data_IF_839302142424
#
_entry.id   IF_839302142424
#
_cell.length_a   1.000
_cell.length_b   1.000
_cell.length_c   1.000
_cell.angle_alpha   90.00
_cell.angle_beta   90.00
_cell.angle_gamma   90.00
#
_symmetry.space_group_name_H-M   'P 1'
#
loop_
_entity.id
_entity.type
_entity.pdbx_description
1 polymer ?
#
# COMPACT_ATOMS: atom_id res chain seq x y z
N UNK A 1 46.50 21.70 17.48
CA UNK A 1 46.18 20.46 17.25
C UNK A 1 45.29 20.13 15.81
N UNK A 2 46.53 19.49 15.20
CA UNK A 2 45.86 19.45 13.60
C UNK A 2 45.19 18.09 13.17
N UNK A 3 44.77 17.29 14.64
CA UNK A 3 44.38 16.22 14.64
C UNK A 3 42.64 16.04 14.91
N UNK A 4 42.44 17.16 14.98
CA UNK A 4 40.49 17.14 15.38
C UNK A 4 40.06 17.35 14.02
N UNK A 5 40.57 17.08 12.58
CA UNK A 5 40.00 16.98 11.32
C UNK A 5 38.54 15.68 10.64
N UNK A 6 37.61 16.14 10.26
CA UNK A 6 36.99 15.75 10.05
C UNK A 6 37.53 14.56 8.77
N UNK A 7 37.07 13.43 9.08
CA UNK A 7 37.41 12.24 8.10
C UNK A 7 37.11 11.88 6.68
N UNK A 8 36.44 12.96 5.92
CA UNK A 8 35.80 13.02 5.12
C UNK A 8 37.00 13.96 3.67
N UNK A 9 37.61 13.05 3.14
CA UNK A 9 38.57 13.82 1.72
C UNK A 9 38.43 15.16 1.67
N UNK A 10 39.10 16.21 1.90
CA UNK A 10 39.26 17.64 1.28
C UNK A 10 38.29 18.32 1.96
N UNK A 11 38.00 17.75 4.11
CA UNK A 11 36.64 18.46 4.56
C UNK A 11 38.11 19.17 5.75
N UNK A 12 37.66 19.90 5.66
CA UNK A 12 39.11 21.00 6.61
C UNK A 12 38.62 21.21 7.96
N UNK A 13 36.99 20.89 8.06
CA UNK A 13 36.04 21.38 9.32
C UNK A 13 36.63 20.46 10.51
N UNK A 14 36.81 20.96 11.71
CA UNK A 14 36.56 20.23 13.12
C UNK A 14 35.83 18.80 13.39
N UNK A 15 35.98 17.99 13.79
CA UNK A 15 35.14 16.68 13.83
C UNK A 15 34.36 16.91 15.24
N UNK A 16 33.39 16.41 15.78
CA UNK A 16 32.26 16.18 17.15
C UNK A 16 33.40 15.67 18.31
N UNK A 17 33.80 14.40 18.11
CA UNK A 17 34.03 13.59 19.00
C UNK A 17 35.00 12.74 18.61
N UNK A 18 35.75 11.83 19.22
CA UNK A 18 36.52 10.84 18.57
C UNK A 18 35.86 9.49 18.59
N UNK A 19 34.47 9.51 18.99
CA UNK A 19 33.29 8.38 18.32
C UNK A 19 32.92 8.66 16.93
N UNK A 20 32.56 10.00 17.16
CA UNK A 20 32.02 10.83 15.61
C UNK A 20 33.06 11.39 14.85
N UNK A 21 33.99 10.74 13.87
CA UNK A 21 35.16 11.48 13.77
C UNK A 21 34.88 12.67 12.10
N UNK A 22 33.35 12.89 12.31
CA UNK A 22 32.64 13.73 10.92
C UNK A 22 32.26 15.08 11.48
N UNK A 23 32.48 16.06 10.95
CA UNK A 23 31.91 17.07 11.35
C UNK A 23 30.27 17.36 11.28
N UNK A 24 29.67 18.48 11.55
CA UNK A 24 28.04 18.34 11.91
C UNK A 24 27.86 18.53 10.22
N UNK A 25 28.49 18.72 9.40
CA UNK A 25 27.87 18.89 7.81
C UNK A 25 28.07 17.44 7.22
N UNK A 26 28.85 16.50 7.95
CA UNK A 26 29.28 15.29 6.82
C UNK A 26 29.29 14.14 8.28
N UNK A 27 28.53 14.11 9.15
CA UNK A 27 27.98 13.46 10.41
C UNK A 27 26.44 12.86 9.92
N UNK A 28 25.66 11.53 10.08
CA UNK A 28 24.65 11.08 9.81
C UNK A 28 23.71 12.22 11.46
N UNK A 29 22.76 12.53 10.49
CA UNK A 29 21.56 13.49 11.55
C UNK A 29 20.82 12.41 12.37
N UNK A 30 20.42 11.31 12.29
CA UNK A 30 20.04 10.15 13.07
C UNK A 30 20.46 9.83 14.02
N UNK A 31 19.62 9.79 15.33
CA UNK A 31 19.49 9.61 16.41
C UNK A 31 18.94 8.61 17.15
N UNK A 32 19.31 7.60 17.82
CA UNK A 32 18.77 6.27 18.60
C UNK A 32 18.72 6.75 19.98
N UNK A 33 17.69 7.33 20.49
CA UNK A 33 17.56 7.03 22.25
C UNK A 33 18.20 8.53 22.81
N UNK A 34 18.45 9.24 21.58
CA UNK A 34 19.29 10.99 22.04
C UNK A 34 20.59 10.48 21.46
N UNK A 35 21.10 8.96 21.57
CA UNK A 35 22.12 9.24 20.94
C UNK A 35 22.49 9.83 19.36
N UNK A 36 23.95 10.38 18.86
CA UNK A 36 24.25 10.45 17.55
C UNK A 36 24.28 9.18 16.91
N UNK A 37 23.82 8.90 15.66
CA UNK A 37 25.03 8.08 14.59
C UNK A 37 26.52 8.43 14.69
N UNK A 38 26.86 7.30 14.65
CA UNK A 38 28.67 7.61 14.47
C UNK A 38 29.23 7.61 12.86
N UNK A 39 28.38 7.05 11.93
CA UNK A 39 28.30 6.66 10.63
C UNK A 39 28.41 8.47 9.87
N UNK A 40 28.57 7.98 8.45
CA UNK A 40 29.04 9.53 8.02
C UNK A 40 27.69 9.59 7.47
N UNK A 41 27.13 10.74 6.55
CA UNK A 41 26.03 11.43 6.05
C UNK A 41 26.67 10.95 4.63
N UNK A 42 25.32 10.45 3.48
CA UNK A 42 25.54 9.94 2.43
C UNK A 42 25.38 11.58 1.45
N UNK A 43 26.16 11.83 0.54
CA UNK A 43 25.62 13.39 0.13
C UNK A 43 25.05 13.18 -1.40
N UNK A 44 23.95 13.53 -1.43
CA UNK A 44 23.62 15.24 -0.40
C UNK A 44 22.49 15.14 -0.04
N UNK A 45 22.42 13.62 0.88
CA UNK A 45 21.58 13.33 2.10
C UNK A 45 22.18 14.17 3.33
N UNK A 46 21.48 14.30 4.49
CA UNK A 46 22.03 14.47 5.68
C UNK A 46 22.39 12.95 6.60
N UNK A 47 21.78 11.58 5.59
CA UNK A 47 21.82 10.59 6.65
C UNK A 47 22.55 9.93 6.09
N UNK A 48 23.49 8.83 6.46
CA UNK A 48 23.82 7.53 6.25
C UNK A 48 22.68 6.35 4.84
N UNK A 49 23.84 5.61 4.78
CA UNK A 49 22.67 4.66 3.74
C UNK A 49 22.12 4.02 4.61
N UNK A 50 22.45 3.65 6.41
CA UNK A 50 20.87 2.85 7.48
C UNK A 50 20.00 3.62 7.46
N UNK A 51 20.36 5.20 7.42
CA UNK A 51 18.97 5.98 8.15
C UNK A 51 18.41 6.86 6.86
N UNK A 52 19.20 6.57 5.80
CA UNK A 52 18.25 7.44 4.48
C UNK A 52 17.16 6.30 4.05
N UNK A 53 15.87 7.13 3.51
CA UNK A 53 15.42 6.57 2.45
C UNK A 53 15.29 5.83 2.00
N UNK A 54 15.06 4.61 1.30
CA UNK A 54 15.53 3.80 0.37
C UNK A 54 14.73 4.54 -1.29
N UNK A 55 13.63 5.02 -0.86
CA UNK A 55 13.62 5.57 -2.32
C UNK A 55 14.27 6.31 -3.28
N UNK A 56 14.57 6.41 -4.40
CA UNK A 56 15.05 7.38 -4.86
C UNK A 56 14.92 8.77 -4.89
N UNK A 57 15.86 9.34 -4.77
CA UNK A 57 15.78 11.46 -4.39
C UNK A 57 15.59 11.99 -3.07
N UNK A 58 14.80 10.37 -2.15
CA UNK A 58 14.18 11.30 -1.36
C UNK A 58 15.03 11.44 -0.06
N UNK A 59 14.91 12.87 0.40
CA UNK A 59 15.96 13.60 1.66
C UNK A 59 15.70 13.14 3.18
N UNK A 60 14.67 12.42 3.26
CA UNK A 60 14.53 12.26 4.45
C UNK A 60 14.98 10.82 5.03
N UNK A 61 14.83 10.96 6.58
CA UNK A 61 15.45 9.92 6.87
C UNK A 61 14.46 8.71 6.97
N UNK A 62 14.87 7.41 7.61
CA UNK A 62 13.59 6.37 8.21
C UNK A 62 13.41 6.28 9.26
N UNK A 63 11.86 5.51 9.50
CA UNK A 63 11.36 5.65 10.56
C UNK A 63 12.43 4.99 11.38
N UNK A 64 13.10 3.83 11.04
CA UNK A 64 14.05 2.42 11.34
C UNK A 64 15.13 2.45 10.73
N UNK A 65 16.13 1.93 10.92
CA UNK A 65 17.37 1.20 9.99
C UNK A 65 16.77 0.45 8.76
N UNK A 66 17.03 0.99 7.65
CA UNK A 66 16.54 0.17 6.59
C UNK A 66 14.87 0.79 6.13
N UNK A 67 14.30 1.06 6.75
CA UNK A 67 12.90 1.39 6.27
C UNK A 67 12.62 2.85 5.63
N UNK A 68 10.99 3.02 5.29
CA UNK A 68 10.81 4.25 5.15
C UNK A 68 10.71 5.38 5.58
N UNK A 69 10.55 6.55 5.15
CA UNK A 69 10.17 7.31 5.77
C UNK A 69 8.51 7.48 5.80
N UNK A 70 7.86 8.68 7.15
CA UNK A 70 6.91 8.45 7.07
C UNK A 70 6.07 8.96 5.77
N UNK A 71 6.65 9.28 4.79
CA UNK A 71 5.91 9.80 3.69
C UNK A 71 5.98 8.28 3.00
N UNK A 72 6.42 7.69 2.98
CA UNK A 72 6.96 6.69 1.70
C UNK A 72 6.80 5.07 2.75
N UNK A 73 6.26 4.68 3.79
CA UNK A 73 6.09 3.85 4.59
C UNK A 73 4.53 3.46 3.98
N UNK A 74 4.24 1.96 3.93
CA UNK A 74 2.98 1.46 3.85
C UNK A 74 2.22 1.35 5.30
N UNK A 75 0.86 2.14 5.90
CA UNK A 75 0.50 2.18 6.61
C UNK A 75 -0.70 0.88 7.48
N UNK A 76 -0.39 0.23 6.87
CA UNK A 76 -0.78 -1.55 6.85
C UNK A 76 -0.63 -2.17 7.97
N UNK A 77 -1.66 -2.71 9.10
CA UNK A 77 -0.97 -3.49 9.89
C UNK A 77 0.17 -2.34 10.85
N UNK A 78 -0.02 -1.11 11.16
CA UNK A 78 0.52 -0.08 12.32
C UNK A 78 1.70 0.31 11.54
N UNK A 79 2.23 -0.26 9.97
CA UNK A 79 3.34 1.05 9.97
C UNK A 79 4.32 -0.44 9.84
N UNK A 80 3.68 -1.88 10.16
CA UNK A 80 5.16 -3.10 10.33
C UNK A 80 5.40 -3.31 9.06
N UNK A 81 4.58 -2.89 7.53
CA UNK A 81 4.91 -3.87 6.65
C UNK A 81 6.13 -2.89 6.05
N UNK A 82 7.09 -3.94 5.31
CA UNK A 82 8.52 -3.65 4.93
C UNK A 82 8.53 -2.81 3.26
N UNK A 83 7.00 -2.64 3.09
CA UNK A 83 7.21 -2.22 1.59
C UNK A 83 6.73 -0.69 1.28
N UNK A 84 7.46 0.17 0.59
CA UNK A 84 7.07 1.17 -0.18
C UNK A 84 6.05 1.72 -0.23
N UNK A 85 5.07 2.45 -0.23
CA UNK A 85 3.66 2.86 -0.42
C UNK A 85 3.73 2.73 -1.66
N UNK A 86 2.45 2.99 -2.54
CA UNK A 86 2.63 3.24 -3.60
C UNK A 86 2.38 4.36 -4.02
N UNK A 87 3.40 4.75 -5.45
CA UNK A 87 3.84 5.58 -5.78
C UNK A 87 2.69 6.93 -6.15
N UNK A 88 1.64 6.25 -6.44
CA UNK A 88 0.53 7.36 -7.07
C UNK A 88 0.21 8.24 -5.73
N UNK A 89 0.35 9.94 -5.79
CA UNK A 89 0.42 10.86 -5.17
C UNK A 89 -0.12 10.38 -3.88
N UNK A 90 -1.10 10.23 -3.40
CA UNK A 90 -1.40 10.20 -2.14
C UNK A 90 -1.52 8.60 -1.56
N UNK A 91 -1.30 7.65 -2.13
CA UNK A 91 -1.14 5.95 -1.75
C UNK A 91 -0.32 5.78 -0.13
N UNK A 92 -1.22 5.14 0.99
CA UNK A 92 -0.72 5.45 2.08
C UNK A 92 -0.67 3.93 2.05
N UNK A 93 -0.77 3.06 0.98
CA UNK A 93 -0.27 1.95 1.31
C UNK A 93 0.26 0.90 -0.04
N UNK A 94 1.09 -0.26 0.38
CA UNK A 94 1.82 -0.85 -0.77
C UNK A 94 0.95 -1.32 -1.73
N UNK A 95 1.66 -1.75 -2.77
CA UNK A 95 0.53 -2.12 -4.20
C UNK A 95 0.30 -3.89 -3.17
N UNK A 96 0.58 -4.33 -2.38
CA UNK A 96 0.16 -5.58 -1.87
C UNK A 96 -1.21 -5.40 -0.78
N UNK A 97 -1.15 -4.07 -0.55
CA UNK A 97 -2.18 -3.52 0.57
C UNK A 97 -3.22 -2.32 0.24
N UNK A 98 -3.02 -1.85 -1.14
CA UNK A 98 -4.02 -1.22 -1.85
C UNK A 98 -5.11 -1.98 -2.55
N UNK A 99 -6.42 -1.64 -2.51
CA UNK A 99 -7.61 -2.19 -3.22
C UNK A 99 -6.75 -2.18 -4.83
N UNK A 100 -7.05 -3.44 -5.37
CA UNK A 100 -7.10 -3.79 -7.28
C UNK A 100 -7.67 -3.30 -7.84
N UNK A 101 -8.52 -2.89 -7.51
CA UNK A 101 -9.84 -1.15 -8.24
C UNK A 101 -8.81 -0.41 -9.36
N UNK A 102 -9.17 -0.42 -10.28
CA UNK A 102 -8.53 0.96 -11.13
C UNK A 102 -8.81 1.63 -10.46
N UNK A 103 -7.63 3.10 -10.19
CA UNK A 103 -7.58 4.50 -9.83
C UNK A 103 -8.20 4.16 -7.91
N UNK A 104 -8.10 3.18 -7.07
CA UNK A 104 -8.47 2.99 -5.93
C UNK A 104 -7.34 2.82 -4.93
N UNK A 105 -7.37 4.01 -4.23
CA UNK A 105 -5.82 4.26 -3.05
C UNK A 105 -5.96 3.42 -1.88
N UNK A 106 -7.50 3.03 -1.92
CA UNK A 106 -8.12 2.83 -0.11
C UNK A 106 -7.63 0.97 0.33
N UNK A 107 -7.29 0.97 1.13
CA UNK A 107 -6.57 -0.72 1.66
C UNK A 107 -7.37 -1.60 1.40
N UNK A 108 -7.17 -2.62 0.66
CA UNK A 108 -7.90 -3.71 0.62
C UNK A 108 -8.45 -4.70 2.38
N UNK A 109 -9.09 -5.19 2.03
CA UNK A 109 -9.35 -6.06 3.22
C UNK A 109 -8.37 -7.17 3.55
N UNK A 110 -8.40 -7.43 4.57
CA UNK A 110 -6.77 -8.17 4.87
C UNK A 110 -6.67 -9.55 4.61
N UNK A 111 -8.01 -10.27 4.06
CA UNK A 111 -8.00 -11.22 2.77
C UNK A 111 -8.33 -11.31 1.50
N UNK A 112 -8.44 -9.91 1.44
CA UNK A 112 -9.21 -9.07 -0.22
C UNK A 112 -8.31 -9.12 -1.43
N UNK A 113 -9.28 -9.12 -2.58
CA UNK A 113 -8.11 -8.17 -3.73
C UNK A 113 -8.79 -6.83 -3.68
N UNK A 114 -9.68 -6.68 -2.82
CA UNK A 114 -10.48 -5.33 -2.95
C UNK A 114 -10.69 -4.92 -1.33
N UNK A 115 -11.22 -2.90 -1.50
CA UNK A 115 -11.69 -2.28 -0.23
C UNK A 115 -12.80 -2.46 0.11
N UNK A 116 -13.33 -2.20 1.41
CA UNK A 116 -14.55 -2.35 1.17
C UNK A 116 -15.57 -2.17 0.50
N UNK A 117 -15.26 -0.66 -0.01
CA UNK A 117 -16.34 0.09 -1.15
C UNK A 117 -16.20 -0.61 -2.19
N UNK A 118 -15.33 -1.59 -2.67
CA UNK A 118 -14.96 -2.58 -3.57
C UNK A 118 -15.23 -4.07 -3.49
N UNK A 119 -15.85 -4.39 -2.22
CA UNK A 119 -16.05 -5.90 -2.02
C UNK A 119 -17.57 -5.88 -3.16
N UNK A 120 -17.68 -7.15 -3.75
CA UNK A 120 -18.80 -7.71 -4.01
C UNK A 120 -20.35 -7.48 -3.40
N UNK A 121 -20.88 -7.19 -3.15
CA UNK A 121 -22.32 -6.94 -2.67
C UNK A 121 -23.46 -8.61 -2.52
N UNK A 122 -23.07 -9.32 -3.24
CA UNK A 122 -23.61 -10.23 -3.66
C UNK A 122 -23.00 -11.34 -3.17
N UNK A 123 -22.42 -11.26 -2.00
CA UNK A 123 -21.30 -12.94 -1.17
C UNK A 123 -22.79 -12.83 -0.30
N UNK A 124 -23.00 -13.91 0.60
CA UNK A 124 -24.14 -14.53 1.20
C UNK A 124 -23.24 -13.53 2.57
N UNK A 125 -24.16 -13.52 3.41
CA UNK A 125 -22.79 -12.80 5.07
C UNK A 125 -21.94 -13.83 5.43
N UNK A 126 -20.79 -13.36 5.47
CA UNK A 126 -19.54 -13.24 5.59
C UNK A 126 -18.56 -14.46 4.27
N UNK A 127 -19.02 -14.52 3.21
CA UNK A 127 -18.72 -15.11 2.25
C UNK A 127 -18.24 -13.90 1.77
N UNK A 128 -17.06 -13.84 0.81
CA UNK A 128 -16.58 -12.68 0.19
C UNK A 128 -16.07 -13.16 -1.09
N UNK A 129 -16.75 -12.43 -2.48
CA UNK A 129 -16.67 -13.16 -3.91
C UNK A 129 -15.27 -11.87 -4.65
N UNK A 130 -14.25 -13.26 -4.61
CA UNK A 130 -12.74 -12.65 -4.59
C UNK A 130 -12.47 -12.09 -6.57
N UNK A 131 -13.63 -12.15 -7.19
CA UNK A 131 -13.82 -11.25 -8.31
C UNK A 131 -13.68 -9.84 -8.34
N UNK A 132 -12.88 -8.86 -9.31
CA UNK A 132 -12.37 -8.04 -8.90
C UNK A 132 -13.92 -7.14 -9.42
N UNK A 133 -14.33 -6.20 -8.96
CA UNK A 133 -15.86 -5.16 -9.20
C UNK A 133 -14.69 -3.93 -9.90
N UNK A 134 -15.44 -3.30 -11.07
CA UNK A 134 -14.98 -2.22 -11.26
C UNK A 134 -15.59 -1.25 -10.59
N UNK A 135 -16.67 -0.99 -9.89
CA UNK A 135 -17.24 0.36 -9.73
C UNK A 135 -17.86 -0.19 -7.97
N UNK A 136 -17.35 1.01 -7.01
CA UNK A 136 -18.10 0.73 -5.46
C UNK A 136 -19.05 0.18 -5.91
N UNK A 137 -19.52 -0.81 -4.78
CA UNK A 137 -21.05 -1.15 -4.72
C UNK A 137 -22.16 -2.08 -5.33
N UNK A 138 -20.74 -2.07 -6.90
CA UNK A 138 -21.27 -3.41 -8.24
C UNK A 138 -21.34 -4.69 -7.38
N UNK A 139 -21.67 -5.47 -8.39
CA UNK A 139 -21.70 -7.03 -8.29
C UNK A 139 -21.05 -7.82 -9.32
N UNK A 140 -19.86 -8.73 -8.60
CA UNK A 140 -19.37 -8.75 -9.88
C UNK A 140 -20.12 -10.25 -10.79
N UNK A 141 -19.63 -10.28 -11.66
CA UNK A 141 -20.36 -11.02 -13.00
C UNK A 141 -20.35 -12.57 -12.54
N UNK A 142 -20.28 -12.82 -11.76
CA UNK A 142 -21.03 -14.31 -10.54
C UNK A 142 -22.11 -13.44 -10.19
N UNK A 143 -22.21 -12.72 -9.40
CA UNK A 143 -23.21 -12.56 -8.85
C UNK A 143 -24.42 -11.54 -9.61
N UNK A 144 -24.53 -10.62 -10.45
CA UNK A 144 -25.02 -10.22 -11.31
C UNK A 144 -25.98 -10.77 -12.20
N UNK A 145 -27.55 -10.65 -12.19
CA UNK A 145 -28.10 -11.42 -13.06
C UNK A 145 -27.49 -11.42 -14.62
N UNK A 146 -27.65 -12.07 -15.78
CA UNK A 146 -27.23 -12.14 -17.03
C UNK A 146 -28.56 -11.45 -18.02
N UNK A 147 -29.28 -11.29 -17.12
CA UNK A 147 -30.95 -10.53 -18.11
C UNK A 147 -30.38 -9.61 -18.30
N UNK A 148 -30.23 -8.84 -19.44
CA UNK A 148 -29.59 -7.39 -20.27
C UNK A 148 -30.64 -6.21 -19.21
N UNK A 149 -30.38 -5.59 -18.74
CA UNK A 149 -31.19 -4.29 -18.03
C UNK A 149 -31.65 -4.64 -16.38
N UNK A 150 -31.01 -5.77 -16.14
CA UNK A 150 -31.54 -6.18 -14.74
C UNK A 150 -30.42 -5.97 -13.82
N UNK A 151 -30.48 -5.24 -12.57
CA UNK A 151 -29.74 -4.64 -11.20
C UNK A 151 -29.56 -5.57 -10.25
N UNK A 152 -30.57 -7.04 -10.19
CA UNK A 152 -30.37 -7.60 -9.27
C UNK A 152 -29.63 -8.37 -9.01
N UNK A 153 -29.47 -8.97 -7.89
CA UNK A 153 -28.73 -10.18 -7.49
C UNK A 153 -28.99 -11.55 -7.92
N UNK A 154 -27.97 -11.90 -8.32
CA UNK A 154 -28.00 -13.96 -8.19
C UNK A 154 -27.81 -14.17 -6.77
N UNK A 155 -28.47 -15.68 -6.67
CA UNK A 155 -28.34 -16.25 -4.77
C UNK A 155 -27.45 -17.20 -5.95
N UNK A 156 -26.05 -17.40 -5.04
CA UNK A 156 -25.58 -18.43 -5.04
C UNK A 156 -24.52 -18.59 -6.47
N UNK A 157 -24.62 -19.68 -7.09
CA UNK A 157 -24.15 -19.60 -8.12
C UNK A 157 -25.24 -19.86 -9.22
N UNK A 158 -26.01 -19.35 -9.24
CA UNK A 158 -27.46 -19.09 -10.66
C UNK A 158 -26.53 -18.06 -11.56
N UNK A 159 -27.13 -18.08 -12.56
CA UNK A 159 -26.57 -17.20 -13.62
C UNK A 159 -28.12 -16.14 -13.45
N UNK A 160 -28.87 -16.28 -12.96
CA UNK A 160 -30.31 -15.14 -13.07
C UNK A 160 -30.67 -15.35 -11.50
N UNK A 161 -31.42 -13.75 -11.22
CA UNK A 161 -31.75 -13.45 -10.10
C UNK A 161 -33.40 -14.28 -9.86
N UNK A 162 -33.61 -14.12 -8.93
CA UNK A 162 -35.12 -15.02 -8.25
C UNK A 162 -36.12 -14.44 -9.26
N UNK A 163 -36.14 -13.68 -9.72
CA UNK A 163 -36.82 -12.71 -10.62
C UNK A 163 -37.29 -13.63 -12.13
N UNK A 164 -35.90 -13.85 -12.33
CA UNK A 164 -35.39 -14.32 -13.87
C UNK A 164 -35.18 -15.92 -14.10
N UNK A 165 -35.83 -16.55 -12.99
CA UNK A 165 -35.29 -18.07 -12.95
C UNK A 165 -36.76 -18.35 -13.11
N UNK A 166 -36.71 -19.23 -14.47
CA UNK A 166 -38.11 -20.24 -14.89
C UNK A 166 -38.46 -21.19 -13.82
N UNK A 167 -39.50 -21.27 -13.10
CA UNK A 167 -39.94 -21.83 -12.33
C UNK A 167 -40.48 -23.58 -12.56
N UNK A 168 -40.49 -24.01 -14.05
CA UNK A 168 -40.31 -25.14 -14.28
C UNK A 168 -39.21 -25.88 -14.90
N UNK A 169 -39.35 -27.06 -13.84
CA UNK A 169 -38.21 -28.31 -14.13
C UNK A 169 -38.05 -28.51 -15.28
N UNK A 170 -36.86 -28.66 -15.71
CA UNK A 170 -36.15 -28.32 -17.42
C UNK A 170 -36.26 -27.33 -18.36
N UNK A 171 -36.74 -26.19 -18.00
CA UNK A 171 -36.58 -25.04 -18.41
C UNK A 171 -35.72 -24.42 -19.26
N UNK A 172 -35.04 -24.79 -20.43
CA UNK A 172 -33.64 -24.48 -20.94
C UNK A 172 -34.12 -22.80 -21.30
N UNK A 173 -35.37 -22.68 -21.35
CA UNK A 173 -35.15 -20.98 -21.61
C UNK A 173 -35.26 -19.94 -20.33
N UNK A 174 -34.20 -20.32 -19.92
CA UNK A 174 -34.28 -19.12 -18.66
C UNK A 174 -33.92 -17.63 -19.17
N UNK A 175 -34.62 -17.29 -20.29
CA UNK A 175 -35.24 -16.12 -20.56
C UNK A 175 -36.47 -16.06 -19.94
N UNK A 176 -36.56 -15.13 -19.01
CA UNK A 176 -37.71 -14.41 -18.19
C UNK A 176 -38.63 -13.80 -19.60
N UNK A 177 -39.90 -14.66 -19.65
CA UNK A 177 -40.60 -14.24 -21.26
C UNK A 177 -40.55 -12.60 -20.65
N UNK A 178 -41.08 -11.83 -22.15
CA UNK A 178 -41.20 -10.54 -22.86
C UNK A 178 -42.57 -10.30 -21.93
N UNK A 179 -42.29 -9.22 -21.35
CA UNK A 179 -43.41 -8.17 -20.97
C UNK A 179 -43.44 -6.81 -20.85
#
# INVERSE_FOLDING_TARGET
CLDHVCWLDGCRRPYISIDIPYCQRHRCQWTVGGEPCPQVADSPSRFCEQHKCPVTDCKRSCLAAGKYCDDHRCYWGDGECPQESSWWEAGLFCPNHTCSSYICVEPKVADGLQCDAHTCVGAEDGVRCNVEVYLAGDRCSQHRCLKPNCDNACDGEELYCVQHVCASDGCDDRRGASG
#
